data_IF_896170928182
#
_entry.id   IF_896170928182
#
_cell.length_a   1.000
_cell.length_b   1.000
_cell.length_c   1.000
_cell.angle_alpha   90.00
_cell.angle_beta   90.00
_cell.angle_gamma   90.00
#
_symmetry.space_group_name_H-M   'P 1'
#
loop_
_entity.id
_entity.type
_entity.pdbx_description
1 polymer ?
#
# COMPACT_ATOMS: atom_id res chain seq x y z
N UNK A 1 -14.91 -18.68 2.30
CA UNK A 1 -15.82 -17.15 1.50
C UNK A 1 -15.66 -16.21 3.12
N UNK A 2 -15.01 -15.33 2.90
CA UNK A 2 -15.06 -14.52 4.03
C UNK A 2 -15.60 -13.10 3.47
N UNK A 3 -16.55 -12.43 4.66
CA UNK A 3 -17.54 -11.29 3.44
C UNK A 3 -16.50 -10.01 4.53
N UNK A 4 -16.59 -8.81 4.09
CA UNK A 4 -16.11 -8.15 4.80
C UNK A 4 -17.26 -6.65 4.57
N UNK A 5 -18.22 -6.28 5.38
CA UNK A 5 -18.83 -4.78 4.93
C UNK A 5 -18.21 -3.53 5.41
N UNK A 6 -18.04 -2.48 4.73
CA UNK A 6 -17.16 -1.32 4.80
C UNK A 6 -18.74 -0.30 5.31
N UNK A 7 -18.28 0.26 6.24
CA UNK A 7 -19.24 1.47 6.53
C UNK A 7 -18.28 2.96 5.54
N UNK A 8 -18.86 3.10 4.30
CA UNK A 8 -18.36 4.15 4.10
C UNK A 8 -19.17 5.40 4.06
N UNK A 9 -19.03 6.76 4.15
CA UNK A 9 -19.88 7.98 3.74
C UNK A 9 -19.96 7.89 2.27
N UNK A 10 -21.42 8.77 1.38
CA UNK A 10 -21.14 8.85 0.62
C UNK A 10 -20.60 9.06 -0.61
N UNK A 11 -19.74 9.89 0.04
CA UNK A 11 -18.70 11.06 -0.95
C UNK A 11 -17.58 9.68 -1.00
N UNK A 12 -16.95 9.25 -0.12
CA UNK A 12 -16.18 8.57 -0.14
C UNK A 12 -16.27 7.30 -1.26
N UNK A 13 -17.45 6.32 -1.39
CA UNK A 13 -18.29 5.44 -2.14
C UNK A 13 -17.91 5.77 -3.70
N UNK A 14 -18.61 7.43 -3.30
CA UNK A 14 -19.00 8.41 -4.83
C UNK A 14 -17.78 7.80 -5.88
N UNK A 15 -16.30 8.61 -4.96
CA UNK A 15 -15.29 8.47 -5.19
C UNK A 15 -14.53 7.15 -5.53
N UNK A 16 -14.73 6.39 -5.27
CA UNK A 16 -14.06 5.06 -5.47
C UNK A 16 -15.36 4.67 -6.94
N UNK A 17 -16.13 4.99 -6.35
CA UNK A 17 -17.39 3.97 -8.16
C UNK A 17 -16.36 5.03 -9.50
N UNK A 18 -15.65 6.66 -9.43
CA UNK A 18 -15.52 7.48 -10.01
C UNK A 18 -13.82 6.57 -10.41
N UNK A 19 -13.33 6.24 -9.59
CA UNK A 19 -12.04 6.02 -9.28
C UNK A 19 -12.45 4.45 -10.66
N UNK A 20 -13.49 3.29 -10.12
CA UNK A 20 -12.96 2.44 -11.15
C UNK A 20 -13.58 2.81 -12.28
N UNK A 21 -14.89 3.58 -12.73
CA UNK A 21 -15.43 4.15 -13.92
C UNK A 21 -13.63 4.60 -14.63
N UNK A 22 -13.17 5.13 -14.27
CA UNK A 22 -11.57 5.76 -14.97
C UNK A 22 -10.95 4.69 -15.46
N UNK A 23 -10.65 3.56 -14.53
CA UNK A 23 -10.08 2.45 -14.66
C UNK A 23 -11.01 1.20 -15.83
N UNK A 24 -12.12 1.45 -15.89
CA UNK A 24 -13.65 0.49 -17.08
C UNK A 24 -13.53 -0.92 -16.16
N UNK A 25 -13.10 -0.56 -14.87
CA UNK A 25 -13.17 -1.61 -14.06
C UNK A 25 -14.55 -1.88 -13.15
N UNK A 26 -14.78 -2.96 -12.79
CA UNK A 26 -15.97 -2.96 -11.26
C UNK A 26 -15.45 -2.44 -10.09
N UNK A 27 -15.91 -1.82 -9.07
CA UNK A 27 -15.76 -1.37 -7.89
C UNK A 27 -15.15 -2.51 -7.13
N UNK A 28 -15.47 -3.64 -7.21
CA UNK A 28 -14.91 -5.06 -6.26
C UNK A 28 -13.57 -5.36 -6.76
N UNK A 29 -13.83 -5.35 -8.32
CA UNK A 29 -12.07 -5.83 -8.98
C UNK A 29 -11.28 -4.88 -8.41
N UNK A 30 -11.46 -3.56 -8.35
CA UNK A 30 -10.59 -2.40 -8.07
C UNK A 30 -10.18 -2.67 -6.38
N UNK A 31 -11.15 -2.31 -5.78
CA UNK A 31 -10.88 -3.03 -4.34
C UNK A 31 -10.05 -4.11 -3.92
N UNK A 32 -10.78 -5.42 -4.52
CA UNK A 32 -9.78 -6.63 -4.25
C UNK A 32 -8.33 -6.62 -4.68
N UNK A 33 -7.75 -5.76 -5.67
CA UNK A 33 -6.72 -5.58 -6.51
C UNK A 33 -5.91 -4.34 -5.49
N UNK A 34 -6.71 -3.39 -5.48
CA UNK A 34 -6.03 -3.08 -4.15
C UNK A 34 -5.50 -3.32 -2.72
N UNK A 35 -6.12 -3.94 -1.96
CA UNK A 35 -6.05 -5.14 -1.00
C UNK A 35 -5.14 -5.50 -1.10
N UNK A 36 -4.95 -6.51 -1.76
CA UNK A 36 -3.87 -7.56 -2.62
C UNK A 36 -2.48 -6.58 -2.74
N UNK A 37 -2.93 -5.63 -3.67
CA UNK A 37 -1.46 -4.77 -3.63
C UNK A 37 -1.06 -4.00 -2.31
N UNK A 38 -1.83 -3.76 -1.34
CA UNK A 38 -1.56 -3.06 0.04
C UNK A 38 -0.93 -4.54 0.80
N UNK A 39 -1.39 -5.68 0.54
CA UNK A 39 -0.98 -6.97 1.48
C UNK A 39 0.40 -7.38 1.39
N UNK A 40 0.54 -7.41 -0.03
CA UNK A 40 2.25 -7.52 -0.68
C UNK A 40 2.92 -6.53 -0.37
N UNK A 41 2.53 -5.05 -0.59
CA UNK A 41 3.30 -4.16 -0.25
C UNK A 41 3.98 -4.20 1.11
N UNK A 42 3.35 -4.40 2.33
CA UNK A 42 3.47 -4.62 3.43
C UNK A 42 4.85 -5.79 3.65
N UNK A 43 4.91 -6.65 2.56
CA UNK A 43 6.35 -7.18 2.70
C UNK A 43 7.75 -6.35 2.25
N UNK A 44 8.02 -6.06 3.50
CA UNK A 44 9.37 -5.33 4.00
C UNK A 44 10.14 -4.51 3.28
N UNK A 45 10.39 -4.58 1.97
CA UNK A 45 11.55 -4.11 1.26
C UNK A 45 11.65 -2.76 1.34
N UNK A 46 10.75 -1.94 1.88
CA UNK A 46 11.08 -0.55 1.89
C UNK A 46 12.06 -0.58 3.22
N UNK A 47 11.11 -1.00 4.28
CA UNK A 47 11.94 -0.39 5.76
C UNK A 47 13.21 -1.26 5.52
N UNK A 48 13.20 -2.76 5.10
CA UNK A 48 14.59 -3.23 5.27
C UNK A 48 15.99 -2.48 4.66
N UNK A 49 15.36 -1.88 3.43
CA UNK A 49 15.89 -0.64 2.46
C UNK A 49 16.62 0.32 3.20
N UNK A 50 15.75 0.82 3.72
CA UNK A 50 15.74 2.01 5.01
C UNK A 50 16.88 1.50 6.34
N UNK A 51 16.52 0.66 6.88
CA UNK A 51 17.29 0.01 7.45
C UNK A 51 18.49 0.00 7.38
N UNK A 52 18.94 -0.76 6.15
CA UNK A 52 20.45 -1.27 4.94
C UNK A 52 21.13 -0.04 5.04
N UNK A 53 20.51 1.29 4.64
CA UNK A 53 20.87 2.23 4.13
C UNK A 53 21.32 3.15 5.57
N UNK A 54 20.18 2.88 6.62
CA UNK A 54 20.79 4.13 8.16
C UNK A 54 22.12 2.91 8.88
N UNK A 55 22.48 1.58 8.52
CA UNK A 55 22.93 1.40 9.31
C UNK A 55 24.63 1.51 8.53
N UNK A 56 24.36 0.61 7.06
CA UNK A 56 25.86 1.10 6.33
C UNK A 56 26.43 2.67 6.19
N UNK A 57 25.59 3.95 6.43
CA UNK A 57 25.73 5.36 7.08
C UNK A 57 26.67 4.87 8.21
N UNK A 58 26.20 4.76 9.48
CA UNK A 58 26.31 4.72 10.95
C UNK A 58 28.32 3.71 10.78
N UNK A 59 28.30 2.90 10.36
CA UNK A 59 29.62 2.12 9.58
C UNK A 59 30.16 2.81 9.23
N UNK A 60 29.99 3.78 8.36
CA UNK A 60 30.70 4.90 7.28
C UNK A 60 31.47 5.77 8.12
N UNK A 61 30.31 6.72 9.17
CA UNK A 61 30.90 7.39 9.87
C UNK A 61 31.53 6.77 11.14
N UNK A 62 31.52 5.71 11.45
CA UNK A 62 32.50 5.14 12.48
C UNK A 62 33.73 5.23 11.99
N UNK A 63 34.02 5.02 10.30
CA UNK A 63 35.32 4.32 9.92
C UNK A 63 36.29 5.63 9.43
N UNK A 64 35.31 7.01 9.34
CA UNK A 64 36.00 8.01 9.30
C UNK A 64 36.30 8.87 10.45
N UNK A 65 36.39 8.37 11.62
CA UNK A 65 36.44 9.39 13.28
C UNK A 65 37.62 8.48 13.69
#
# INVERSE_FOLDING_TARGET
MASITLDLSDTQFQMLQDLATVHGIVLEVLLKASLEDWLNSQKTEFVDAVNYVLTKNAELYQRLA
#
